data_IF_436078738877
#
_entry.id   IF_436078738877
#
_cell.length_a   1.000
_cell.length_b   1.000
_cell.length_c   1.000
_cell.angle_alpha   90.00
_cell.angle_beta   90.00
_cell.angle_gamma   90.00
#
_symmetry.space_group_name_H-M   'P 1'
#
loop_
_entity.id
_entity.type
_entity.pdbx_description
1 polymer ?
#
# COMPACT_ATOMS: atom_id res chain seq x y z
N UNK A 1 6.54 23.56 24.31
CA UNK A 1 6.64 21.58 24.54
C UNK A 1 5.68 21.36 23.41
N UNK A 2 6.42 20.27 22.73
CA UNK A 2 5.88 19.23 21.75
C UNK A 2 4.28 18.66 22.47
N UNK A 3 3.32 18.76 21.57
CA UNK A 3 1.90 17.61 22.32
C UNK A 3 2.29 16.30 22.16
N UNK A 4 2.35 15.47 23.51
CA UNK A 4 2.69 14.16 23.28
C UNK A 4 1.31 13.13 23.71
N UNK A 5 1.37 11.91 23.18
CA UNK A 5 0.31 11.63 23.45
C UNK A 5 0.83 9.73 23.45
N UNK A 6 -0.28 9.33 24.38
CA UNK A 6 0.52 7.95 24.79
C UNK A 6 -0.75 7.43 23.69
N UNK A 7 -0.39 5.84 23.10
CA UNK A 7 -0.77 4.98 22.51
C UNK A 7 -0.96 3.78 23.13
N UNK A 8 -1.89 3.19 23.23
CA UNK A 8 -2.21 1.73 24.48
C UNK A 8 -2.55 0.66 23.03
N UNK A 9 -1.95 -0.12 22.60
CA UNK A 9 -1.95 -1.49 22.34
C UNK A 9 -1.93 -2.64 23.44
N UNK A 10 -3.03 -3.38 23.56
CA UNK A 10 -3.80 -4.11 23.94
C UNK A 10 -4.15 -5.81 23.19
N UNK A 11 -2.95 -6.59 23.66
CA UNK A 11 -2.55 -7.81 23.31
C UNK A 11 -3.92 -8.95 23.18
N UNK A 12 -4.11 -9.14 22.57
CA UNK A 12 -5.65 -10.07 21.68
C UNK A 12 -4.57 -11.33 21.26
N UNK A 13 -5.67 -12.70 21.36
CA UNK A 13 -5.53 -13.29 20.52
C UNK A 13 -5.39 -13.58 19.05
N UNK A 14 -6.33 -12.14 18.34
CA UNK A 14 -6.68 -11.90 17.45
C UNK A 14 -5.85 -11.26 16.66
N UNK A 15 -5.00 -10.23 17.55
CA UNK A 15 -3.63 -9.58 16.86
C UNK A 15 -2.62 -10.03 16.48
N UNK A 16 -2.57 -10.26 14.90
CA UNK A 16 -1.83 -11.00 14.30
C UNK A 16 -0.34 -10.28 14.65
N UNK A 17 0.90 -11.11 14.48
CA UNK A 17 2.23 -10.75 14.65
C UNK A 17 2.77 -9.90 13.37
N UNK A 18 3.20 -8.38 13.33
CA UNK A 18 4.23 -7.74 12.52
C UNK A 18 3.35 -7.60 11.31
N UNK A 19 1.64 -7.76 11.54
CA UNK A 19 0.92 -6.63 10.59
C UNK A 19 1.06 -5.52 11.34
N UNK A 20 1.18 -3.92 10.15
CA UNK A 20 0.50 -2.89 10.91
C UNK A 20 -0.60 -2.65 11.54
N UNK A 21 -0.19 -2.10 12.57
CA UNK A 21 -1.40 -1.50 13.72
C UNK A 21 -1.91 -0.20 13.11
N UNK A 22 -2.79 0.23 13.28
CA UNK A 22 -3.07 1.72 12.85
C UNK A 22 -4.28 1.77 13.91
N UNK A 23 -4.12 3.83 14.45
CA UNK A 23 -4.93 4.24 14.95
C UNK A 23 -5.14 5.61 15.02
N UNK A 24 -6.33 6.23 14.94
CA UNK A 24 -6.53 7.37 15.15
C UNK A 24 -5.96 8.19 16.31
N UNK A 25 -5.35 9.49 15.84
CA UNK A 25 -5.28 10.38 17.37
C UNK A 25 -5.35 11.69 16.86
N UNK A 26 -5.82 12.68 17.69
CA UNK A 26 -5.60 14.11 17.63
C UNK A 26 -3.80 14.34 18.19
N UNK A 27 -3.35 14.92 17.49
CA UNK A 27 -1.74 15.18 17.77
C UNK A 27 -1.51 16.82 17.33
N UNK A 28 -1.93 17.68 18.39
CA UNK A 28 -1.44 19.25 18.40
C UNK A 28 -0.23 19.53 17.78
N UNK A 29 -0.02 20.15 16.60
CA UNK A 29 1.07 20.63 16.13
C UNK A 29 1.21 19.77 14.45
N UNK A 30 0.67 19.37 14.68
CA UNK A 30 0.66 18.11 13.32
C UNK A 30 -0.57 18.72 12.81
N UNK A 31 -0.50 20.09 12.10
CA UNK A 31 -1.24 20.49 11.01
C UNK A 31 -1.55 19.82 9.46
N UNK A 32 -2.85 18.98 9.55
CA UNK A 32 -3.40 18.52 7.99
C UNK A 32 -3.84 19.14 6.79
N UNK A 33 -2.63 20.86 7.10
CA UNK A 33 -2.86 21.86 5.49
C UNK A 33 -1.63 21.62 4.63
N UNK A 34 -0.69 20.95 5.06
CA UNK A 34 0.18 20.49 3.82
C UNK A 34 1.02 19.20 4.34
N UNK A 35 0.44 18.79 2.69
CA UNK A 35 0.66 17.43 2.37
C UNK A 35 1.99 16.80 2.12
N UNK A 36 3.04 17.50 2.74
CA UNK A 36 4.42 17.46 2.53
C UNK A 36 5.35 16.70 3.57
N UNK A 37 4.91 16.76 4.94
CA UNK A 37 5.80 16.49 5.99
C UNK A 37 5.00 16.21 7.55
N UNK A 38 4.09 15.15 7.63
CA UNK A 38 3.27 14.87 8.63
C UNK A 38 4.23 14.18 9.18
N UNK A 39 5.18 14.44 10.44
CA UNK A 39 6.21 13.19 10.90
C UNK A 39 5.81 13.21 12.54
N UNK A 40 5.98 12.02 12.89
CA UNK A 40 5.39 11.54 14.18
C UNK A 40 7.45 10.97 14.60
N UNK A 41 7.06 11.05 15.56
CA UNK A 41 8.33 9.88 16.17
C UNK A 41 7.08 9.48 17.13
N UNK A 42 7.71 7.97 17.43
CA UNK A 42 6.90 6.62 17.89
C UNK A 42 8.19 5.96 18.91
N UNK A 43 7.91 6.44 20.11
CA UNK A 43 8.63 5.39 21.05
C UNK A 43 8.09 4.22 22.17
N UNK A 44 8.47 3.20 22.01
CA UNK A 44 8.29 2.21 22.79
C UNK A 44 8.79 2.57 24.15
N UNK A 45 7.29 2.85 25.22
CA UNK A 45 7.80 3.24 26.49
C UNK A 45 8.66 2.03 27.31
N UNK A 46 8.62 0.92 26.96
CA UNK A 46 9.43 -0.64 27.76
C UNK A 46 10.93 -0.54 27.50
N UNK A 47 10.89 0.06 26.21
CA UNK A 47 12.34 -0.29 25.48
C UNK A 47 13.41 1.39 25.58
N UNK A 48 12.43 1.88 24.94
CA UNK A 48 13.03 3.37 24.99
C UNK A 48 13.11 3.46 23.51
N UNK A 49 12.95 2.33 22.77
CA UNK A 49 13.54 2.65 21.35
C UNK A 49 12.61 2.80 20.04
N UNK A 50 12.85 4.11 19.29
CA UNK A 50 12.57 4.40 18.12
C UNK A 50 11.92 3.43 16.98
N UNK A 51 10.28 3.34 17.08
CA UNK A 51 9.47 2.37 16.03
C UNK A 51 9.17 3.42 15.09
N UNK A 52 9.34 2.79 13.63
CA UNK A 52 8.84 3.36 12.64
C UNK A 52 7.69 3.64 12.22
N UNK A 53 7.25 4.91 12.79
CA UNK A 53 5.98 5.08 11.98
C UNK A 53 5.30 5.85 11.09
N UNK A 54 3.89 5.28 9.86
CA UNK A 54 3.49 6.29 9.30
C UNK A 54 2.50 7.18 9.44
N UNK A 55 2.44 8.50 9.16
CA UNK A 55 1.27 9.11 9.43
C UNK A 55 0.67 9.58 8.14
N UNK A 56 -0.63 8.81 8.49
CA UNK A 56 -1.28 9.65 7.07
C UNK A 56 -2.90 10.80 7.54
N UNK A 57 -3.61 11.55 7.04
CA UNK A 57 -4.79 12.18 7.14
C UNK A 57 -5.96 11.34 7.38
N UNK A 58 -6.48 11.54 8.37
CA UNK A 58 -7.76 11.26 9.07
C UNK A 58 -9.09 12.37 9.25
N UNK A 59 -10.24 11.67 9.06
CA UNK A 59 -11.54 12.55 9.37
C UNK A 59 -11.24 13.52 10.31
N UNK A 60 -11.90 14.55 10.17
CA UNK A 60 -12.48 15.43 11.31
C UNK A 60 -10.53 15.87 11.83
N UNK A 61 -9.65 16.39 11.44
CA UNK A 61 -8.30 16.81 11.97
C UNK A 61 -7.80 16.23 12.34
N UNK A 62 -7.90 14.89 12.49
CA UNK A 62 -7.49 13.52 12.93
C UNK A 62 -6.04 13.35 11.71
N UNK A 63 -5.53 12.80 12.40
CA UNK A 63 -4.20 11.79 11.99
C UNK A 63 -4.31 10.31 11.87
N UNK A 64 -4.08 9.22 11.03
CA UNK A 64 -4.03 7.92 11.43
C UNK A 64 -2.58 7.71 11.34
N UNK A 65 -1.78 6.85 13.06
CA UNK A 65 -0.59 6.18 12.89
C UNK A 65 -0.52 4.95 12.92
N UNK A 66 0.15 4.86 11.79
CA UNK A 66 0.71 3.36 11.59
C UNK A 66 1.90 2.84 11.56
N UNK A 67 2.24 1.54 12.30
CA UNK A 67 3.36 1.22 12.56
C UNK A 67 3.14 -0.31 13.13
N UNK A 68 4.24 -0.93 12.71
CA UNK A 68 4.66 -2.44 13.11
C UNK A 68 4.95 -2.92 14.64
N UNK A 69 4.31 -3.60 15.49
CA UNK A 69 4.60 -3.89 16.54
C UNK A 69 6.01 -4.01 16.63
N UNK A 70 7.02 -3.67 17.40
CA UNK A 70 8.66 -4.19 17.75
C UNK A 70 8.61 -5.60 18.23
N UNK A 71 7.37 -5.87 18.95
CA UNK A 71 7.37 -6.85 19.70
C UNK A 71 5.91 -7.83 20.06
N UNK A 72 5.89 -9.16 20.31
CA UNK A 72 4.58 -9.39 20.49
C UNK A 72 3.95 -8.89 21.70
N UNK A 73 2.76 -8.64 21.53
CA UNK A 73 2.05 -8.10 23.44
C UNK A 73 1.04 -9.28 23.54
N UNK A 74 1.43 -10.24 24.48
CA UNK A 74 1.04 -11.09 24.98
C UNK A 74 -0.98 -10.81 25.19
N UNK A 75 -1.46 -11.63 25.22
CA UNK A 75 -3.16 -11.58 25.80
C UNK A 75 -3.39 -11.15 27.05
N UNK A 76 -4.06 -10.26 27.45
CA UNK A 76 -4.03 -9.30 28.30
C UNK A 76 -2.99 -8.30 28.67
N UNK A 77 -1.54 -8.53 28.10
CA UNK A 77 -1.18 -7.41 28.46
C UNK A 77 -1.38 -6.03 27.25
N UNK A 78 -0.77 -4.97 27.91
CA UNK A 78 -0.59 -3.50 27.38
C UNK A 78 0.92 -3.19 26.97
N UNK A 79 1.32 -2.86 25.75
CA UNK A 79 2.24 -1.85 24.99
C UNK A 79 1.90 -0.47 25.20
N UNK A 80 2.51 0.63 25.48
CA UNK A 80 2.56 1.40 25.66
C UNK A 80 3.49 2.34 24.65
N UNK A 81 3.44 3.36 24.11
CA UNK A 81 4.30 3.76 22.97
C UNK A 81 3.46 5.77 23.27
N UNK A 82 4.85 6.22 23.04
CA UNK A 82 4.78 8.04 23.25
C UNK A 82 4.65 7.98 21.70
N UNK A 83 4.16 9.07 21.45
CA UNK A 83 3.95 9.86 19.99
C UNK A 83 4.48 10.85 20.43
N UNK A 84 5.01 11.85 19.71
CA UNK A 84 5.09 12.69 19.42
C UNK A 84 5.06 13.56 18.05
N UNK A 85 4.71 14.82 17.84
CA UNK A 85 4.86 15.68 16.69
C UNK A 85 6.49 15.71 16.66
N UNK A 86 7.06 15.91 14.95
CA UNK A 86 8.37 15.54 14.61
C UNK A 86 8.78 16.95 13.73
N UNK A 87 9.66 17.35 14.10
CA UNK A 87 10.44 18.38 12.82
C UNK A 87 10.66 17.62 11.53
N UNK A 88 10.25 18.55 10.31
CA UNK A 88 10.73 17.69 9.13
C UNK A 88 11.96 17.15 9.35
N UNK A 89 12.34 16.20 8.89
CA UNK A 89 14.14 15.47 9.20
C UNK A 89 13.95 15.31 7.68
N UNK A 90 15.12 14.76 6.88
CA UNK A 90 14.99 13.91 5.68
C UNK A 90 14.63 12.77 5.51
N UNK A 91 13.58 12.26 4.70
CA UNK A 91 12.44 10.92 4.97
C UNK A 91 13.69 9.82 4.90
N UNK A 92 13.70 8.74 5.93
CA UNK A 92 14.13 7.73 5.89
C UNK A 92 12.71 6.82 5.27
N UNK A 93 12.85 6.18 3.68
CA UNK A 93 11.46 5.95 3.03
C UNK A 93 12.79 4.12 3.17
N UNK A 94 11.93 3.55 3.89
CA UNK A 94 11.77 2.28 3.68
C UNK A 94 11.23 1.61 2.11
N UNK A 95 10.21 2.20 2.16
CA UNK A 95 9.14 1.53 1.56
C UNK A 95 9.17 3.01 0.25
N UNK A 96 8.93 3.18 -1.36
CA UNK A 96 8.69 4.14 -1.99
C UNK A 96 7.97 3.90 -3.55
N UNK A 97 7.51 4.81 -3.56
CA UNK A 97 6.65 4.47 -4.98
C UNK A 97 6.95 5.19 -5.50
N UNK A 98 7.44 4.62 -7.11
CA UNK A 98 8.50 4.96 -8.11
C UNK A 98 7.91 5.37 -9.23
N UNK A 99 7.18 6.35 -9.87
CA UNK A 99 6.64 6.42 -11.18
C UNK A 99 8.08 6.37 -12.38
N UNK A 100 7.40 5.60 -13.26
CA UNK A 100 8.93 4.53 -13.98
C UNK A 100 7.85 5.10 -15.62
N UNK A 101 8.77 5.45 -17.05
CA UNK A 101 8.54 5.45 -17.69
C UNK A 101 6.92 4.37 -18.81
N UNK A 102 6.63 4.52 -19.56
CA UNK A 102 5.87 3.48 -20.15
C UNK A 102 4.55 3.03 -19.40
N UNK A 103 4.12 3.68 -18.52
CA UNK A 103 2.77 3.37 -17.75
C UNK A 103 3.18 2.48 -16.63
N UNK A 104 4.28 2.22 -15.87
CA UNK A 104 4.54 1.88 -14.95
C UNK A 104 5.30 2.15 -13.74
N UNK A 105 4.41 1.65 -12.40
CA UNK A 105 5.09 1.98 -11.43
C UNK A 105 5.30 1.31 -10.31
N UNK A 106 6.64 1.20 -9.96
CA UNK A 106 7.59 0.43 -9.15
C UNK A 106 6.93 0.57 -7.52
N UNK A 107 7.15 -0.46 -6.54
CA UNK A 107 7.07 0.22 -5.22
C UNK A 107 8.37 -0.69 -5.03
N UNK A 108 9.12 -0.02 -4.20
CA UNK A 108 10.77 -0.45 -3.68
C UNK A 108 10.33 -0.66 -2.56
N UNK A 109 11.15 -1.81 -2.05
CA UNK A 109 11.43 -1.78 -0.72
C UNK A 109 12.99 -1.50 -0.13
N UNK A 110 13.98 -0.95 0.13
CA UNK A 110 15.02 -0.63 0.79
C UNK A 110 15.88 -0.39 -0.64
N UNK A 111 15.58 0.29 -1.44
CA UNK A 111 16.03 0.14 -3.10
C UNK A 111 16.02 -0.80 -3.91
N UNK A 112 15.49 -1.72 -3.69
CA UNK A 112 14.81 -2.81 -4.05
C UNK A 112 13.21 -3.73 -4.61
N UNK A 113 13.25 -3.71 -6.01
CA UNK A 113 12.01 -3.45 -6.27
C UNK A 113 11.39 -4.74 -5.57
N UNK A 114 10.09 -4.28 -5.47
CA UNK A 114 8.83 -5.77 -4.33
C UNK A 114 7.68 -6.03 -4.87
N UNK A 115 7.13 -4.87 -6.43
CA UNK A 115 6.35 -5.14 -6.89
C UNK A 115 6.54 -4.01 -8.27
N UNK A 116 5.97 -4.09 -9.18
CA UNK A 116 5.53 -3.26 -10.41
C UNK A 116 4.10 -3.17 -10.88
N UNK A 117 3.31 -2.19 -10.42
CA UNK A 117 2.10 -1.84 -11.97
C UNK A 117 2.01 -1.32 -12.54
N UNK A 118 1.65 -1.95 -13.42
CA UNK A 118 1.85 -1.90 -14.63
C UNK A 118 0.08 -1.52 -15.25
N UNK A 119 0.33 -0.32 -16.17
CA UNK A 119 -1.17 0.79 -16.56
C UNK A 119 -0.60 1.19 -17.84
N UNK A 120 -0.12 0.39 -18.63
CA UNK A 120 0.18 0.96 -19.95
C UNK A 120 -0.84 0.94 -20.92
N UNK A 121 -1.72 1.71 -21.33
CA UNK A 121 -2.46 1.95 -22.42
C UNK A 121 -2.33 0.88 -23.21
N UNK A 122 -1.27 0.37 -23.65
CA UNK A 122 -1.07 -1.04 -25.02
C UNK A 122 -1.89 -1.98 -23.72
N UNK A 123 -1.95 -1.90 -22.66
CA UNK A 123 -2.71 -3.13 -21.90
C UNK A 123 -3.91 -3.18 -21.68
N UNK A 124 -4.89 -4.81 -21.70
CA UNK A 124 -6.39 -4.38 -21.64
C UNK A 124 -6.67 -4.17 -20.42
N UNK A 125 -5.72 -4.35 -19.37
CA UNK A 125 -5.85 -4.13 -17.82
C UNK A 125 -4.82 -4.25 -17.19
N UNK A 126 -5.18 -3.30 -16.04
CA UNK A 126 -3.74 -2.64 -14.95
C UNK A 126 -3.54 -4.25 -14.51
N UNK A 127 -2.35 -4.56 -13.65
CA UNK A 127 -1.44 -5.96 -13.39
C UNK A 127 -0.39 -5.53 -12.79
N UNK A 128 -0.40 -5.98 -11.44
CA UNK A 128 0.93 -6.38 -10.51
C UNK A 128 1.57 -6.78 -10.63
N UNK A 129 3.21 -6.75 -11.60
CA UNK A 129 4.26 -7.46 -12.02
C UNK A 129 5.62 -6.62 -12.11
N UNK A 130 6.91 -7.40 -11.28
CA UNK A 130 6.73 -8.60 -10.26
C UNK A 130 6.00 -8.83 -9.32
N UNK A 131 6.07 -9.62 -8.44
CA UNK A 131 5.41 -9.36 -6.85
C UNK A 131 6.57 -10.48 -6.39
N UNK A 132 7.50 -9.80 -6.10
CA UNK A 132 8.45 -10.53 -5.36
C UNK A 132 9.16 -10.49 -4.09
N UNK A 133 8.68 -12.08 -3.53
CA UNK A 133 9.00 -12.72 -2.44
C UNK A 133 10.08 -12.38 -1.44
N UNK A 134 10.49 -12.80 -0.23
CA UNK A 134 11.28 -12.79 0.83
C UNK A 134 12.57 -12.64 -0.06
N UNK A 135 12.93 -14.17 -0.53
CA UNK A 135 13.75 -14.88 -1.67
C UNK A 135 14.32 -13.52 -2.71
N UNK A 136 13.84 -12.61 -3.18
CA UNK A 136 14.13 -11.65 -3.87
C UNK A 136 13.92 -12.02 -5.20
N UNK A 137 12.82 -13.44 -5.36
CA UNK A 137 12.49 -13.91 -6.52
C UNK A 137 10.72 -13.62 -6.54
N UNK A 138 10.15 -13.55 -7.88
CA UNK A 138 8.79 -13.19 -8.56
C UNK A 138 8.20 -14.20 -7.89
N UNK A 139 7.25 -14.55 -7.04
CA UNK A 139 6.06 -15.29 -6.72
C UNK A 139 4.95 -15.83 -7.32
N UNK A 140 4.55 -14.76 -8.48
CA UNK A 140 3.98 -14.84 -10.11
C UNK A 140 5.47 -15.10 -11.49
N UNK A 141 4.60 -15.03 -12.15
CA UNK A 141 5.18 -15.43 -13.66
C UNK A 141 3.89 -14.64 -14.68
N UNK A 142 4.38 -14.10 -15.16
CA UNK A 142 3.67 -13.79 -17.19
C UNK A 142 3.25 -14.83 -18.05
N UNK A 143 2.55 -15.30 -17.76
CA UNK A 143 2.03 -16.12 -19.53
C UNK A 143 2.89 -17.69 -18.10
N UNK A 144 2.69 -18.70 -19.10
CA UNK A 144 3.05 -20.31 -18.82
C UNK A 144 4.39 -20.55 -19.73
N UNK A 145 5.21 -20.79 -19.44
CA UNK A 145 6.59 -20.99 -20.07
C UNK A 145 6.75 -22.32 -21.10
N UNK A 146 5.97 -23.00 -21.13
CA UNK A 146 5.63 -24.15 -21.66
C UNK A 146 3.93 -24.21 -22.77
N UNK A 147 3.68 -23.20 -22.75
CA UNK A 147 2.40 -22.79 -23.40
C UNK A 147 2.35 -21.30 -23.86
N UNK A 148 3.08 -20.67 -23.70
CA UNK A 148 3.04 -19.21 -24.27
C UNK A 148 1.97 -18.54 -24.83
N UNK A 149 1.51 -19.03 -26.26
CA UNK A 149 0.44 -18.51 -26.99
C UNK A 149 -0.69 -18.56 -26.24
N UNK A 150 -0.97 -20.37 -25.56
CA UNK A 150 -2.49 -20.36 -24.77
C UNK A 150 -2.32 -19.92 -23.04
N UNK A 151 -1.47 -19.00 -22.67
CA UNK A 151 -1.66 -18.29 -21.31
C UNK A 151 -0.96 -16.83 -21.73
N UNK A 152 -0.49 -16.71 -22.71
CA UNK A 152 -0.16 -15.13 -22.90
C UNK A 152 -0.93 -14.06 -22.15
N UNK A 153 -1.98 -14.44 -21.75
CA UNK A 153 -3.58 -13.76 -20.87
C UNK A 153 -3.03 -13.77 -19.52
N UNK A 154 -2.42 -14.87 -19.02
CA UNK A 154 -1.92 -15.02 -17.55
C UNK A 154 -1.29 -13.46 -17.53
N UNK A 155 -1.93 -12.32 -16.37
CA UNK A 155 -0.95 -11.27 -15.85
C UNK A 155 -0.64 -11.43 -14.55
N UNK A 156 0.19 -12.28 -13.67
CA UNK A 156 0.01 -12.27 -12.45
C UNK A 156 -1.11 -12.14 -11.39
N UNK A 157 -0.72 -10.62 -10.59
CA UNK A 157 -2.17 -10.43 -9.87
C UNK A 157 -3.03 -9.41 -10.47
N UNK A 158 -3.57 -9.03 -10.90
CA UNK A 158 -5.06 -8.65 -11.09
C UNK A 158 -6.45 -8.91 -10.58
N UNK A 159 -7.44 -7.87 -11.17
CA UNK A 159 -8.80 -7.99 -10.28
C UNK A 159 -10.14 -7.99 -12.23
N UNK A 160 -10.78 -8.75 -12.19
CA UNK A 160 -11.72 -8.45 -13.22
C UNK A 160 -12.92 -9.43 -13.00
N UNK A 161 -13.99 -9.43 -13.80
CA UNK A 161 -15.19 -9.88 -13.68
C UNK A 161 -15.93 -10.29 -15.10
N UNK A 162 -16.18 -12.33 -14.77
CA UNK A 162 -16.94 -12.33 -16.04
C UNK A 162 -18.22 -11.49 -17.11
N UNK A 163 -18.59 -11.04 -15.73
CA UNK A 163 -20.13 -10.18 -16.22
C UNK A 163 -19.98 -9.05 -15.36
N UNK A 164 -19.67 -8.09 -16.19
CA UNK A 164 -19.80 -6.72 -15.63
C UNK A 164 -21.08 -5.86 -16.72
N UNK A 165 -22.48 -5.83 -16.87
CA UNK A 165 -23.35 -4.94 -17.43
C UNK A 165 -23.69 -5.54 -19.21
N UNK A 166 -23.17 -6.98 -18.62
CA UNK A 166 -23.58 -7.86 -20.39
C UNK A 166 -22.20 -8.22 -20.85
N UNK A 167 -20.84 -7.84 -20.41
CA UNK A 167 -19.72 -7.14 -20.62
C UNK A 167 -18.87 -8.45 -20.41
N UNK A 168 -17.91 -9.01 -20.68
CA UNK A 168 -16.94 -9.99 -20.33
C UNK A 168 -15.31 -9.42 -20.08
N UNK A 169 -14.94 -9.25 -18.82
CA UNK A 169 -13.19 -8.93 -18.95
C UNK A 169 -12.78 -9.50 -18.29
N UNK A 170 -12.75 -11.08 -18.32
CA UNK A 170 -12.12 -12.23 -17.87
C UNK A 170 -11.54 -12.56 -19.06
N UNK A 171 -12.27 -13.53 -19.89
CA UNK A 171 -12.02 -14.69 -21.01
C UNK A 171 -11.16 -13.64 -22.02
N UNK A 172 -10.02 -14.30 -22.63
CA UNK A 172 -9.67 -13.64 -24.03
C UNK A 172 -10.59 -13.13 -25.18
N UNK A 173 -9.57 -12.60 -25.72
CA UNK A 173 -10.56 -11.69 -26.88
C UNK A 173 -11.85 -10.96 -26.62
N UNK A 174 -12.17 -10.86 -25.28
CA UNK A 174 -13.36 -10.36 -24.77
C UNK A 174 -13.01 -8.94 -25.81
N UNK A 175 -13.96 -7.85 -25.87
CA UNK A 175 -14.23 -6.58 -25.77
C UNK A 175 -14.30 -5.73 -24.56
N UNK A 176 -14.17 -6.50 -23.65
CA UNK A 176 -14.23 -5.80 -22.42
C UNK A 176 -12.59 -5.29 -21.93
N UNK A 177 -12.47 -4.11 -21.68
CA UNK A 177 -10.89 -3.16 -20.94
C UNK A 177 -11.38 -2.73 -19.83
N UNK A 178 -10.04 -2.41 -18.86
CA UNK A 178 -9.82 -1.95 -17.62
C UNK A 178 -9.02 -0.92 -18.17
N UNK A 179 -9.19 0.44 -18.06
CA UNK A 179 -8.40 1.46 -18.43
C UNK A 179 -8.12 2.34 -17.21
N UNK A 180 -6.27 2.31 -16.55
CA UNK A 180 -6.01 3.23 -15.84
C UNK A 180 -6.30 4.62 -16.39
N UNK A 181 -7.07 5.26 -15.16
CA UNK A 181 -6.83 7.07 -15.58
C UNK A 181 -6.31 7.67 -14.98
N UNK A 182 -5.82 7.59 -13.52
CA UNK A 182 -4.99 8.46 -12.82
C UNK A 182 -4.78 7.53 -11.40
N UNK A 183 -3.43 7.56 -11.08
CA UNK A 183 -3.18 7.86 -9.24
C UNK A 183 -3.92 8.90 -8.75
N UNK A 184 -5.08 8.53 -7.58
CA UNK A 184 -5.38 9.44 -6.28
C UNK A 184 -4.42 9.72 -5.27
N UNK A 185 -3.66 9.03 -5.26
CA UNK A 185 -2.17 9.26 -4.30
C UNK A 185 -1.49 8.48 -4.09
N UNK A 186 0.02 8.81 -4.13
CA UNK A 186 0.55 8.12 -4.24
C UNK A 186 1.95 8.09 -2.70
N UNK A 187 2.25 7.35 -1.89
CA UNK A 187 2.71 7.84 -0.65
C UNK A 187 4.01 6.68 -0.72
N UNK A 188 5.05 7.13 -0.06
CA UNK A 188 6.55 6.66 0.60
C UNK A 188 6.12 6.56 1.62
N UNK A 189 7.07 5.53 2.35
CA UNK A 189 6.98 5.57 4.02
C UNK A 189 8.10 4.74 4.98
N UNK A 190 8.33 5.06 6.19
CA UNK A 190 8.88 3.91 6.85
C UNK A 190 7.97 3.22 7.44
N UNK A 191 7.18 2.81 6.75
CA UNK A 191 6.21 1.71 7.20
C UNK A 191 5.69 0.73 5.90
N UNK A 192 4.88 1.45 5.00
CA UNK A 192 4.53 0.82 4.08
C UNK A 192 4.48 1.70 2.51
N UNK A 193 4.76 1.49 1.49
CA UNK A 193 4.18 2.34 0.47
C UNK A 193 2.79 1.65 -0.04
N UNK A 194 1.87 2.54 -0.12
CA UNK A 194 0.52 3.04 -0.98
C UNK A 194 0.50 4.13 -2.18
N UNK A 195 -0.10 2.77 -2.81
CA UNK A 195 -1.22 3.92 -3.68
C UNK A 195 -2.68 3.80 -4.35
N UNK A 196 -3.41 4.65 -4.59
CA UNK A 196 -4.09 4.33 -4.73
C UNK A 196 -4.83 4.74 -6.48
N UNK A 197 -5.67 3.88 -7.57
CA UNK A 197 -5.39 4.55 -8.72
C UNK A 197 -6.91 4.31 -9.12
N UNK A 198 -7.79 4.89 -9.92
CA UNK A 198 -8.95 5.12 -10.56
C UNK A 198 -8.89 4.40 -11.87
N UNK A 199 -9.60 3.50 -12.26
CA UNK A 199 -9.85 3.01 -13.71
C UNK A 199 -11.09 2.99 -13.94
N UNK A 200 -11.26 3.28 -15.57
CA UNK A 200 -12.97 2.89 -16.11
C UNK A 200 -12.56 1.50 -16.70
N UNK A 201 -13.61 0.92 -16.30
CA UNK A 201 -14.00 -0.75 -16.82
C UNK A 201 -14.76 0.01 -18.11
N UNK A 202 -14.66 -0.09 -19.82
CA UNK A 202 -15.13 -0.43 -20.73
C UNK A 202 -15.17 -1.33 -21.68
N UNK A 203 -16.18 -1.26 -22.23
CA UNK A 203 -16.82 -2.06 -23.55
C UNK A 203 -17.31 -1.95 -24.58
N UNK A 204 -16.94 -2.02 -25.99
CA UNK A 204 -17.60 -1.28 -27.08
C UNK A 204 -17.27 -0.10 -27.53
N UNK A 205 -16.58 1.00 -26.50
CA UNK A 205 -16.75 2.21 -26.54
C UNK A 205 -17.26 2.61 -25.47
N UNK A 206 -18.07 1.79 -24.94
CA UNK A 206 -18.97 2.66 -23.48
C UNK A 206 -18.23 2.54 -21.94
N UNK A 207 -18.49 3.48 -21.11
CA UNK A 207 -18.09 3.22 -19.88
C UNK A 207 -18.88 2.20 -19.31
N UNK A 208 -18.70 1.23 -18.23
CA UNK A 208 -19.85 0.53 -17.72
C UNK A 208 -19.70 0.76 -16.05
N UNK A 209 -18.45 1.05 -15.71
CA UNK A 209 -18.15 1.57 -14.44
C UNK A 209 -16.72 1.97 -14.03
N UNK A 210 -16.97 3.10 -12.85
CA UNK A 210 -15.42 3.29 -12.33
C UNK A 210 -14.52 2.81 -11.24
N UNK A 211 -14.12 2.12 -11.07
CA UNK A 211 -13.18 1.63 -10.01
C UNK A 211 -11.93 2.05 -9.53
N UNK A 212 -12.24 1.86 -8.36
CA UNK A 212 -11.02 2.74 -7.12
C UNK A 212 -10.33 1.81 -6.42
N UNK A 213 -9.02 1.27 -6.31
CA UNK A 213 -8.27 0.49 -5.82
C UNK A 213 -7.35 1.47 -4.98
N UNK A 214 -6.91 1.09 -3.69
CA UNK A 214 -5.57 0.97 -2.84
C UNK A 214 -5.03 0.19 -3.24
N UNK A 215 -3.37 -0.35 -3.45
CA UNK A 215 -2.94 -0.83 -2.83
C UNK A 215 -1.35 -0.66 -1.97
N UNK A 216 -1.57 -1.69 -0.73
CA UNK A 216 -0.52 -1.40 0.01
C UNK A 216 0.34 -2.34 0.72
N UNK A 217 1.57 -1.82 0.96
CA UNK A 217 2.92 -3.21 0.64
C UNK A 217 3.73 -2.74 2.40
N UNK A 218 4.05 -3.95 2.77
CA UNK A 218 4.72 -4.01 4.18
C UNK A 218 5.67 -5.10 4.34
N UNK A 219 6.55 -4.68 4.97
CA UNK A 219 7.30 -6.43 5.77
C UNK A 219 6.69 -7.02 6.48
N UNK A 220 6.24 -8.55 6.21
CA UNK A 220 6.07 -9.40 6.64
C UNK A 220 7.12 -9.51 7.53
N UNK A 221 6.88 -10.12 9.08
CA UNK A 221 7.84 -10.68 9.53
C UNK A 221 8.97 -11.64 9.20
N UNK A 222 10.04 -11.76 8.97
CA UNK A 222 10.93 -12.75 8.45
C UNK A 222 12.47 -12.41 8.00
#
# INVERSE_FOLDING_TARGET
MAERLTVVVRGRSDLPQGLPVTVEAKLGGISVWWEGMRRARLRDEATGDEVPVQVAPAREGKVELTFQLPRAVPEGEEALFEVEASAPRAPRYDFEVVPQPGGRLSVLFRGKEVAGYIFSPTERLPYVYPLVGPSGVSVTRIGHPHDPEGHGHHKSLWISHKDVGGASFWEEGSKGRIRHERFLHLLDGPVFAEFSSESVWEAEGKPLLRDRRAFRFFKLPG
#
